data_IF_804534698927
#
_entry.id   IF_804534698927
#
_cell.length_a   1.000
_cell.length_b   1.000
_cell.length_c   1.000
_cell.angle_alpha   90.00
_cell.angle_beta   90.00
_cell.angle_gamma   90.00
#
_symmetry.space_group_name_H-M   'P 1'
#
loop_
_entity.id
_entity.type
_entity.pdbx_description
1 polymer ?
#
# COMPACT_ATOMS: atom_id res chain seq x y z
N UNK A 1 -49.38 -33.96 -13.49
CA UNK A 1 -49.58 -32.96 -12.34
C UNK A 1 -48.49 -33.11 -11.17
N UNK A 2 -48.73 -34.48 -10.18
CA UNK A 2 -47.02 -34.39 -9.31
C UNK A 2 -45.68 -33.89 -9.59
N UNK A 3 -45.13 -34.31 -10.98
CA UNK A 3 -44.14 -34.13 -11.85
C UNK A 3 -43.64 -32.88 -12.06
N UNK A 4 -44.75 -31.65 -12.56
CA UNK A 4 -44.75 -29.95 -12.28
C UNK A 4 -44.68 -29.65 -10.76
N UNK A 5 -45.05 -30.09 -10.26
CA UNK A 5 -44.86 -29.79 -8.59
C UNK A 5 -43.53 -29.88 -7.95
N UNK A 6 -42.91 -31.38 -8.33
CA UNK A 6 -41.46 -31.37 -8.04
C UNK A 6 -40.58 -30.48 -8.45
N UNK A 7 -40.66 -30.00 -10.08
CA UNK A 7 -39.83 -29.07 -10.79
C UNK A 7 -39.72 -27.65 -10.23
N UNK A 8 -41.20 -27.19 -10.09
CA UNK A 8 -41.34 -26.05 -9.52
C UNK A 8 -40.82 -25.76 -8.04
N UNK A 9 -40.87 -26.92 -7.25
CA UNK A 9 -39.93 -26.37 -5.64
C UNK A 9 -38.77 -26.68 -5.73
N UNK A 10 -38.06 -27.19 -6.93
CA UNK A 10 -36.45 -27.29 -7.10
C UNK A 10 -35.83 -25.86 -7.83
N UNK A 11 -36.71 -25.53 -8.22
CA UNK A 11 -36.57 -23.76 -8.65
C UNK A 11 -36.34 -22.95 -7.56
N UNK A 12 -37.53 -23.21 -6.73
CA UNK A 12 -37.75 -22.34 -5.18
C UNK A 12 -36.17 -22.33 -4.43
N UNK A 13 -35.68 -23.40 -4.79
CA UNK A 13 -34.71 -24.06 -3.57
C UNK A 13 -32.93 -23.24 -4.51
N UNK A 14 -33.13 -23.48 -5.21
CA UNK A 14 -31.74 -22.88 -6.16
C UNK A 14 -32.05 -21.35 -6.23
N UNK A 15 -32.95 -20.47 -6.07
CA UNK A 15 -32.69 -19.00 -5.77
C UNK A 15 -32.20 -18.53 -4.26
N UNK A 16 -32.57 -19.50 -3.50
CA UNK A 16 -32.48 -19.33 -2.03
C UNK A 16 -30.95 -19.38 -1.37
N UNK A 17 -30.32 -20.47 -2.31
CA UNK A 17 -28.95 -20.51 -2.21
C UNK A 17 -28.29 -19.10 -3.38
N UNK A 18 -28.46 -18.59 -3.54
CA UNK A 18 -27.77 -17.33 -3.74
C UNK A 18 -27.60 -15.81 -2.77
N UNK A 19 -28.44 -16.12 -2.48
CA UNK A 19 -29.10 -14.78 -1.38
C UNK A 19 -28.04 -14.84 -0.15
N UNK A 20 -27.14 -15.49 0.01
CA UNK A 20 -25.89 -15.59 0.53
C UNK A 20 -24.93 -13.80 0.61
N UNK A 21 -25.89 -12.99 1.49
CA UNK A 21 -25.54 -11.79 1.60
C UNK A 21 -23.70 -11.81 2.20
N UNK A 22 -23.12 -11.41 1.51
CA UNK A 22 -21.90 -11.56 2.33
C UNK A 22 -21.67 -10.54 3.63
N UNK A 23 -21.76 -11.15 4.95
CA UNK A 23 -21.48 -9.91 5.23
C UNK A 23 -20.06 -9.76 5.86
N UNK A 24 -19.59 -9.31 4.66
CA UNK A 24 -18.15 -9.24 4.65
C UNK A 24 -17.98 -7.39 4.73
N UNK A 25 -17.74 -6.63 5.76
CA UNK A 25 -17.89 -5.53 6.11
C UNK A 25 -17.00 -4.69 4.42
N UNK A 26 -17.82 -3.74 3.61
CA UNK A 26 -17.39 -3.53 2.69
C UNK A 26 -15.80 -2.69 3.00
N UNK A 27 -14.88 -3.31 2.11
CA UNK A 27 -13.60 -3.02 1.88
C UNK A 27 -13.34 -1.81 0.92
N UNK A 28 -12.55 -0.49 1.35
CA UNK A 28 -12.10 0.01 0.28
C UNK A 28 -10.69 0.19 0.07
N UNK A 29 -10.43 0.15 -1.00
CA UNK A 29 -8.94 0.37 -1.53
C UNK A 29 -8.07 2.15 -1.20
N UNK A 30 -7.03 1.54 -0.57
CA UNK A 30 -6.27 2.97 -0.32
C UNK A 30 -5.05 2.85 -0.86
N UNK A 31 -4.29 3.96 -1.24
CA UNK A 31 -3.19 3.99 -2.22
C UNK A 31 -2.38 4.89 -1.28
N UNK A 32 -0.98 4.37 -1.39
CA UNK A 32 0.15 5.39 -0.58
C UNK A 32 1.20 5.40 -2.05
N UNK A 33 2.09 6.32 -1.94
CA UNK A 33 3.30 6.47 -2.89
C UNK A 33 4.18 6.40 -1.50
N UNK A 34 5.26 5.82 -2.82
CA UNK A 34 6.82 5.53 -1.70
C UNK A 34 7.68 5.96 -2.82
N UNK A 35 8.27 6.86 -2.29
CA UNK A 35 9.70 8.00 -3.26
C UNK A 35 10.87 6.77 -2.77
N UNK A 36 11.44 5.97 -3.34
CA UNK A 36 13.12 6.23 -3.06
C UNK A 36 13.67 6.57 -3.94
N UNK A 37 14.63 7.20 -2.57
CA UNK A 37 15.64 8.53 -3.57
C UNK A 37 17.09 7.93 -3.12
N UNK A 38 17.85 7.83 -3.88
CA UNK A 38 19.26 7.35 -4.30
C UNK A 38 20.39 8.58 -3.86
N UNK A 39 21.07 8.74 -2.49
CA UNK A 39 21.98 9.98 -2.35
C UNK A 39 23.11 9.85 -3.13
N UNK A 40 23.34 9.26 -3.49
CA UNK A 40 25.00 8.40 -3.70
C UNK A 40 24.97 7.68 -5.15
N UNK A 41 25.37 8.41 -6.09
CA UNK A 41 25.20 7.41 -7.36
C UNK A 41 26.65 5.72 -7.85
N UNK A 42 27.41 6.32 -6.88
CA UNK A 42 28.04 4.83 -6.55
C UNK A 42 27.52 4.09 -5.40
N UNK A 43 26.27 4.31 -4.71
CA UNK A 43 25.69 3.09 -3.77
C UNK A 43 24.45 2.64 -4.11
N UNK A 44 23.90 1.65 -4.68
CA UNK A 44 23.25 1.04 -5.19
C UNK A 44 21.23 1.61 -3.40
N UNK A 45 22.14 1.71 -3.16
CA UNK A 45 21.46 1.89 -1.25
C UNK A 45 20.26 3.09 -1.31
N UNK A 46 19.29 3.02 -1.09
CA UNK A 46 18.10 3.80 -1.20
C UNK A 46 17.30 4.01 0.12
N UNK A 47 16.86 5.24 0.78
CA UNK A 47 15.85 6.02 1.61
C UNK A 47 14.77 5.53 0.52
N UNK A 48 13.21 5.10 1.79
CA UNK A 48 12.08 5.11 1.24
C UNK A 48 11.34 6.14 2.20
N UNK A 49 10.69 7.30 1.57
CA UNK A 49 10.02 8.48 1.87
C UNK A 49 8.17 7.22 1.47
N UNK A 50 7.43 7.69 2.41
CA UNK A 50 6.04 7.11 2.17
C UNK A 50 5.20 8.38 2.72
N UNK A 51 4.28 8.31 1.37
CA UNK A 51 2.91 9.12 1.73
C UNK A 51 1.55 8.32 1.25
N UNK A 52 0.93 7.98 2.67
CA UNK A 52 -0.04 7.17 2.87
C UNK A 52 -1.61 7.81 2.85
N UNK A 53 -1.41 9.19 1.99
CA UNK A 53 -2.28 10.33 1.73
C UNK A 53 -3.12 10.21 2.91
N UNK A 54 -2.59 10.25 4.03
CA UNK A 54 -3.83 10.48 5.48
C UNK A 54 -3.64 12.08 5.32
N UNK A 55 -4.64 12.21 5.38
CA UNK A 55 -4.86 14.27 4.87
C UNK A 55 -5.57 14.56 6.97
N UNK A 56 -4.95 14.15 7.84
CA UNK A 56 -4.86 14.88 8.87
C UNK A 56 -3.87 16.09 9.20
N UNK A 57 -4.53 17.41 8.89
CA UNK A 57 -3.95 18.50 9.17
C UNK A 57 -2.36 18.38 9.74
N UNK A 58 -1.31 18.39 8.61
CA UNK A 58 -0.12 18.63 9.05
C UNK A 58 0.61 17.84 9.96
N UNK A 59 -0.21 16.76 10.60
CA UNK A 59 0.95 15.43 10.91
C UNK A 59 1.65 14.61 10.07
N UNK A 60 1.15 13.84 9.14
CA UNK A 60 1.35 12.59 8.56
C UNK A 60 1.48 12.89 6.96
N UNK A 61 1.64 14.11 6.16
CA UNK A 61 1.65 13.69 4.93
C UNK A 61 2.66 13.37 4.47
N UNK A 62 4.06 12.82 4.87
CA UNK A 62 5.01 12.04 4.31
C UNK A 62 5.90 12.09 5.57
N UNK A 63 6.61 10.82 5.65
CA UNK A 63 7.38 10.53 6.19
C UNK A 63 8.64 8.84 5.69
N UNK A 64 9.78 9.43 6.26
CA UNK A 64 10.93 8.16 6.44
C UNK A 64 10.56 6.90 6.32
N UNK A 65 10.72 6.00 6.16
CA UNK A 65 11.01 4.49 6.95
C UNK A 65 12.10 4.28 8.07
N UNK A 66 12.34 4.62 8.89
CA UNK A 66 13.40 4.10 9.62
C UNK A 66 13.45 2.38 10.69
N UNK A 67 14.29 2.70 10.90
CA UNK A 67 14.95 1.39 11.60
C UNK A 67 14.81 1.82 13.44
N UNK A 68 13.76 0.42 13.86
CA UNK A 68 13.48 0.90 15.16
C UNK A 68 14.79 0.63 15.71
N UNK A 69 15.35 0.23 15.56
CA UNK A 69 16.70 -0.88 16.42
C UNK A 69 17.82 0.16 16.51
N UNK A 70 18.05 1.47 15.75
CA UNK A 70 19.14 2.44 15.79
C UNK A 70 18.88 3.63 15.32
N UNK A 71 17.72 4.31 15.17
CA UNK A 71 17.16 5.28 15.54
C UNK A 71 17.60 5.86 14.03
N UNK A 72 17.43 5.81 12.84
CA UNK A 72 18.31 5.72 11.55
C UNK A 72 17.29 5.52 10.49
N UNK A 73 17.39 6.72 9.23
CA UNK A 73 16.88 5.87 8.16
C UNK A 73 17.13 4.85 7.35
N UNK A 74 16.18 3.77 7.17
CA UNK A 74 16.46 2.18 6.73
C UNK A 74 17.03 2.51 5.39
N UNK A 75 18.12 1.70 5.42
CA UNK A 75 19.17 1.88 4.09
C UNK A 75 18.31 0.84 3.33
N UNK A 76 17.66 0.85 2.65
CA UNK A 76 17.48 -0.58 1.71
C UNK A 76 18.28 -0.87 0.42
N UNK A 77 18.87 -2.45 -0.07
CA UNK A 77 19.74 -2.20 -0.95
C UNK A 77 19.53 -1.85 -2.15
N UNK A 78 18.27 -1.94 -2.45
CA UNK A 78 17.91 -1.15 -3.83
C UNK A 78 16.22 -0.97 -3.94
N UNK A 79 15.71 -0.13 -4.39
CA UNK A 79 14.11 0.02 -4.80
C UNK A 79 13.38 -1.04 -4.69
N UNK A 80 13.72 -2.42 -5.12
CA UNK A 80 12.92 -3.32 -5.20
C UNK A 80 13.02 -4.11 -3.94
N UNK A 81 14.19 -3.81 -3.02
CA UNK A 81 13.83 -3.91 -1.64
C UNK A 81 13.51 -3.17 -1.02
N UNK A 82 12.41 -1.76 -0.91
CA UNK A 82 11.84 -1.09 -0.67
C UNK A 82 10.12 -1.83 -1.11
N UNK A 83 10.36 -2.18 -2.20
CA UNK A 83 8.79 -2.83 -2.50
C UNK A 83 8.69 -4.20 -2.04
N UNK A 84 9.69 -5.12 -2.07
CA UNK A 84 9.44 -6.36 -0.99
C UNK A 84 9.03 -6.02 0.35
N UNK A 85 9.82 -5.15 0.73
CA UNK A 85 9.62 -4.26 2.34
C UNK A 85 8.10 -4.55 2.57
N UNK A 86 7.37 -3.29 1.59
CA UNK A 86 5.82 -2.97 1.98
C UNK A 86 4.58 -4.19 1.19
N UNK A 87 5.12 -4.59 0.05
CA UNK A 87 4.23 -6.16 -0.04
C UNK A 87 4.49 -7.25 1.31
N UNK A 88 5.53 -7.05 1.91
CA UNK A 88 5.22 -8.57 3.49
C UNK A 88 4.14 -7.27 4.25
N UNK A 89 3.88 -6.05 4.13
CA UNK A 89 3.09 -5.18 4.95
C UNK A 89 1.64 -5.57 4.19
N UNK A 90 1.43 -6.27 3.03
CA UNK A 90 0.09 -6.49 2.57
C UNK A 90 0.00 -5.07 1.16
N UNK A 91 0.70 -4.44 1.11
CA UNK A 91 0.80 -3.53 0.10
C UNK A 91 0.64 -4.01 -1.45
N UNK A 92 0.16 -3.88 -2.30
CA UNK A 92 0.47 -4.32 -3.94
C UNK A 92 0.80 -3.28 -4.67
N UNK A 93 1.60 -3.76 -5.68
CA UNK A 93 2.10 -2.83 -6.80
C UNK A 93 0.81 -2.29 -7.50
N UNK A 94 0.92 -1.12 -7.68
CA UNK A 94 -0.17 -0.66 -9.17
C UNK A 94 0.58 0.19 -10.37
N UNK A 95 1.44 0.79 -9.42
CA UNK A 95 2.22 1.92 -10.94
C UNK A 95 3.60 2.17 -10.58
N UNK A 96 4.35 2.47 -11.22
CA UNK A 96 6.09 3.48 -10.55
C UNK A 96 5.83 4.45 -12.15
N UNK A 97 6.29 5.56 -11.26
CA UNK A 97 7.24 6.77 -12.22
C UNK A 97 8.65 6.81 -11.60
N UNK A 98 9.61 7.16 -12.92
CA UNK A 98 10.93 7.06 -12.83
C UNK A 98 11.27 8.54 -12.77
N UNK A 99 11.57 8.99 -12.03
CA UNK A 99 12.19 10.52 -12.14
C UNK A 99 13.58 10.70 -11.98
N UNK A 100 14.11 11.75 -12.97
CA UNK A 100 16.02 11.67 -12.62
C UNK A 100 15.75 13.05 -12.33
N UNK A 101 15.91 13.44 -11.00
CA UNK A 101 16.35 14.72 -10.64
C UNK A 101 18.00 15.24 -10.82
N UNK A 102 17.87 16.47 -11.79
CA UNK A 102 19.14 16.90 -11.48
C UNK A 102 19.24 17.98 -10.96
N UNK A 103 20.03 17.62 -9.39
CA UNK A 103 20.28 18.77 -8.41
C UNK A 103 21.87 19.29 -9.13
N UNK A 104 21.82 20.47 -9.19
CA UNK A 104 22.64 21.62 -9.74
C UNK A 104 24.05 21.03 -8.76
N UNK A 105 25.61 21.41 -9.75
CA UNK A 105 26.59 21.91 -8.99
C UNK A 105 27.35 20.12 -8.20
N UNK A 106 26.57 19.12 -7.62
CA UNK A 106 26.68 18.32 -6.60
C UNK A 106 25.81 16.89 -6.93
N UNK A 107 25.04 16.28 -8.02
CA UNK A 107 25.25 15.31 -8.73
C UNK A 107 23.71 15.11 -8.77
N UNK A 108 23.41 14.18 -9.84
CA UNK A 108 22.32 13.63 -9.91
C UNK A 108 22.06 12.40 -8.85
N UNK A 109 20.29 13.12 -7.91
CA UNK A 109 19.66 11.72 -7.71
C UNK A 109 18.89 11.07 -8.10
N UNK A 110 18.63 9.61 -8.53
CA UNK A 110 17.71 9.01 -8.73
C UNK A 110 16.62 8.58 -7.95
N UNK A 111 15.42 8.91 -8.44
CA UNK A 111 13.95 8.95 -7.88
C UNK A 111 12.86 8.16 -8.52
N UNK A 112 12.55 7.04 -7.63
CA UNK A 112 11.74 5.47 -8.28
C UNK A 112 10.29 6.04 -7.11
N UNK A 113 9.10 6.53 -7.74
CA UNK A 113 7.89 6.54 -7.07
C UNK A 113 6.94 5.72 -7.36
N UNK A 114 6.79 4.89 -6.70
CA UNK A 114 5.80 3.77 -6.21
C UNK A 114 4.79 3.71 -6.11
N UNK A 115 3.23 3.86 -6.59
CA UNK A 115 2.57 3.78 -5.99
C UNK A 115 1.71 2.28 -6.18
N UNK A 116 1.48 2.20 -4.58
CA UNK A 116 1.20 1.07 -3.71
C UNK A 116 -0.85 0.88 -3.61
N UNK A 117 -1.13 -0.13 -3.36
CA UNK A 117 -2.34 -0.11 -2.97
C UNK A 117 -2.53 -1.26 -2.04
N UNK A 118 -3.83 -0.73 -0.88
CA UNK A 118 -3.88 -1.95 -0.17
C UNK A 118 -5.40 -2.13 0.20
N UNK A 119 -6.28 -2.86 0.52
CA UNK A 119 -7.41 -3.40 0.92
C UNK A 119 -7.51 -3.27 2.54
N UNK A 120 -8.68 -2.53 3.04
CA UNK A 120 -8.93 -2.39 4.12
C UNK A 120 -10.53 -1.98 4.64
N UNK A 121 -11.12 -2.66 5.37
CA UNK A 121 -12.47 -2.25 6.01
C UNK A 121 -12.80 -0.89 5.89
N UNK A 122 -14.16 -0.66 5.69
CA UNK A 122 -14.60 0.65 5.70
C UNK A 122 -14.01 1.22 6.77
N UNK A 123 -14.41 1.14 8.14
CA UNK A 123 -13.93 1.67 9.09
C UNK A 123 -12.48 1.72 10.05
N UNK A 124 -11.35 1.58 8.73
CA UNK A 124 -10.25 1.81 9.22
C UNK A 124 -9.86 3.00 9.86
N UNK A 125 -8.50 2.62 10.66
CA UNK A 125 -8.10 4.20 11.19
C UNK A 125 -7.04 4.54 10.24
N UNK A 126 -5.78 5.27 10.75
CA UNK A 126 -4.46 6.04 10.17
C UNK A 126 -3.61 4.90 10.41
N UNK A 127 -4.07 4.54 11.74
CA UNK A 127 -2.65 3.55 12.62
C UNK A 127 -2.75 2.21 11.62
N UNK A 128 -4.64 1.62 11.30
CA UNK A 128 -4.09 0.60 10.48
C UNK A 128 -3.38 0.79 9.12
N UNK A 129 -3.66 2.18 8.09
CA UNK A 129 -2.99 2.10 7.37
C UNK A 129 -1.34 2.07 7.16
N UNK A 130 -0.81 2.73 8.32
CA UNK A 130 0.46 2.80 8.86
C UNK A 130 1.23 1.41 9.20
N UNK A 131 0.37 0.36 10.14
CA UNK A 131 0.77 -0.82 10.76
C UNK A 131 2.01 -0.63 11.27
N UNK A 132 2.67 -1.86 11.00
CA UNK A 132 3.85 -1.97 11.34
C UNK A 132 4.90 -1.12 11.22
N UNK A 133 5.09 -0.16 9.95
CA UNK A 133 5.93 0.63 9.28
C UNK A 133 6.17 1.42 10.48
N UNK A 134 7.24 1.47 11.01
CA UNK A 134 8.34 2.45 11.92
C UNK A 134 8.75 4.19 10.57
N UNK A 135 7.22 4.60 10.61
CA UNK A 135 7.62 6.09 10.05
C UNK A 135 7.30 7.48 10.91
N UNK A 136 7.97 7.84 10.05
CA UNK A 136 8.42 9.34 11.29
C UNK A 136 8.76 10.43 10.38
N UNK A 137 7.93 11.79 10.36
CA UNK A 137 8.21 13.08 9.56
C UNK A 137 9.27 13.84 10.29
N UNK A 138 9.86 13.41 10.17
CA UNK A 138 11.43 14.33 10.68
C UNK A 138 11.57 15.26 9.49
#
# INVERSE_FOLDING_TARGET
MKKLFLILTLCIVGIAANAQTSDQPDKVKVYCEVMCVQYNLFKQDVNALVDFGIAEQGKYANGWIYNSSNDKKYSFASPMAVFAYMAKQGWEYKDAIIVTEGTGLSGKSNVWHFILTKEFPANYTPNDVIGDIDYRNK
#
